data_IF_294789481520
#
_entry.id   IF_294789481520
#
_cell.length_a   1.000
_cell.length_b   1.000
_cell.length_c   1.000
_cell.angle_alpha   90.00
_cell.angle_beta   90.00
_cell.angle_gamma   90.00
#
_symmetry.space_group_name_H-M   'P 1'
#
loop_
_entity.id
_entity.type
_entity.pdbx_description
1 polymer ?
#
# COMPACT_ATOMS: atom_id res chain seq x y z
N UNK A 1 -3.65 -11.13 -27.53
CA UNK A 1 -4.03 -9.76 -27.09
C UNK A 1 -2.98 -9.66 -25.43
N UNK A 2 -3.46 -8.49 -25.40
CA UNK A 2 -2.82 -7.81 -23.69
C UNK A 2 -3.89 -8.23 -22.36
N UNK A 3 -2.76 -8.62 -21.81
CA UNK A 3 -3.34 -9.10 -20.79
C UNK A 3 -3.33 -8.22 -19.43
N UNK A 4 -4.19 -8.69 -18.43
CA UNK A 4 -3.47 -7.31 -17.55
C UNK A 4 -3.07 -8.62 -15.94
N UNK A 5 -2.14 -7.99 -15.57
CA UNK A 5 -1.43 -8.49 -14.66
C UNK A 5 -1.42 -7.93 -13.34
N UNK A 6 -1.99 -8.74 -11.98
CA UNK A 6 -2.06 -7.81 -10.65
C UNK A 6 -1.16 -8.41 -10.19
N UNK A 7 -0.67 -7.53 -9.65
CA UNK A 7 0.11 -8.09 -8.19
C UNK A 7 -0.41 -7.18 -6.86
N UNK A 8 -0.46 -7.99 -6.04
CA UNK A 8 -0.98 -7.60 -4.58
C UNK A 8 -0.14 -8.06 -3.23
N UNK A 9 0.47 -7.14 -2.44
CA UNK A 9 1.41 -6.84 -1.95
C UNK A 9 0.85 -6.61 -0.45
N UNK A 10 0.86 -7.85 0.57
CA UNK A 10 0.04 -7.57 1.72
C UNK A 10 0.94 -6.88 2.63
N UNK A 11 0.45 -6.47 4.12
CA UNK A 11 1.64 -5.65 4.85
C UNK A 11 2.10 -6.64 5.95
N UNK A 12 0.54 -7.18 6.52
CA UNK A 12 1.07 -8.02 7.97
C UNK A 12 1.24 -9.54 7.57
N UNK A 13 1.12 -9.55 8.65
CA UNK A 13 1.28 -11.42 8.67
C UNK A 13 -0.45 -11.76 9.30
N UNK A 14 -0.78 -11.33 8.42
CA UNK A 14 -2.46 -11.85 8.03
C UNK A 14 -2.45 -13.56 8.10
N UNK A 15 -2.40 -14.25 8.81
CA UNK A 15 -2.93 -16.07 8.01
C UNK A 15 -4.11 -15.68 7.18
N UNK A 16 -3.50 -16.68 6.15
CA UNK A 16 -5.22 -16.37 5.13
C UNK A 16 -6.70 -16.94 6.07
N UNK A 17 -6.41 -17.45 7.28
CA UNK A 17 -7.80 -17.35 8.34
C UNK A 17 -7.66 -16.43 9.12
N UNK A 18 -7.21 -15.28 8.77
CA UNK A 18 -7.38 -14.48 9.93
C UNK A 18 -8.54 -13.10 10.05
N UNK A 19 -8.01 -12.06 10.49
CA UNK A 19 -8.87 -10.66 9.62
C UNK A 19 -8.38 -10.29 8.19
N UNK A 20 -9.24 -10.10 7.35
CA UNK A 20 -9.48 -9.89 5.99
C UNK A 20 -8.44 -8.18 6.29
N UNK A 21 -7.26 -7.91 5.44
CA UNK A 21 -7.03 -6.99 5.24
C UNK A 21 -7.78 -6.74 3.89
N UNK A 22 -7.90 -5.56 3.03
CA UNK A 22 -8.27 -4.71 2.14
C UNK A 22 -7.54 -4.84 0.99
N UNK A 23 -6.39 -5.58 0.79
CA UNK A 23 -5.49 -6.43 0.06
C UNK A 23 -6.05 -7.63 -0.25
N UNK A 24 -6.57 -8.56 0.66
CA UNK A 24 -7.60 -9.66 0.62
C UNK A 24 -8.67 -9.52 0.27
N UNK A 25 -9.30 -8.91 0.80
CA UNK A 25 -10.11 -8.20 0.11
C UNK A 25 -10.55 -7.91 -1.83
N UNK A 26 -9.89 -7.61 -1.43
CA UNK A 26 -9.53 -7.13 -3.32
C UNK A 26 -9.10 -8.05 -3.80
N UNK A 27 -8.40 -8.75 -3.33
CA UNK A 27 -8.43 -10.21 -4.21
C UNK A 27 -9.07 -11.28 -4.44
N UNK A 28 -9.91 -11.36 -3.33
CA UNK A 28 -11.30 -12.23 -4.00
C UNK A 28 -12.35 -11.55 -4.28
N UNK A 29 -12.23 -10.08 -4.86
CA UNK A 29 -13.03 -9.60 -5.69
C UNK A 29 -12.54 -8.83 -6.92
N UNK A 30 -11.69 -9.79 -7.51
CA UNK A 30 -10.89 -10.25 -8.88
C UNK A 30 -11.39 -11.07 -9.76
N UNK A 31 -11.97 -10.97 -10.93
CA UNK A 31 -11.46 -11.99 -12.23
C UNK A 31 -10.08 -12.48 -12.54
N UNK A 32 -10.54 -13.84 -12.33
CA UNK A 32 -9.19 -14.78 -12.74
C UNK A 32 -9.65 -15.39 -13.92
N UNK A 33 -8.93 -14.64 -15.09
CA UNK A 33 -9.06 -15.71 -16.17
C UNK A 33 -7.96 -15.35 -17.37
N UNK A 34 -7.87 -15.88 -18.45
CA UNK A 34 -6.76 -15.64 -19.44
C UNK A 34 -6.42 -14.41 -19.78
N UNK A 35 -7.58 -13.55 -19.54
CA UNK A 35 -7.57 -11.95 -19.33
C UNK A 35 -7.05 -11.38 -18.71
N UNK A 36 -6.95 -12.08 -17.36
CA UNK A 36 -6.56 -11.13 -16.08
C UNK A 36 -5.72 -12.86 -15.11
N UNK A 37 -4.21 -12.43 -14.92
CA UNK A 37 -3.68 -13.18 -14.14
C UNK A 37 -3.52 -12.30 -12.81
N UNK A 38 -3.66 -13.08 -11.62
CA UNK A 38 -3.86 -12.11 -9.80
C UNK A 38 -2.53 -13.08 -8.98
N UNK A 39 -1.65 -12.24 -8.98
CA UNK A 39 -0.59 -12.98 -7.82
C UNK A 39 -0.94 -12.29 -6.46
N UNK A 40 -1.21 -12.85 -5.57
CA UNK A 40 -1.01 -12.10 -3.77
C UNK A 40 -0.03 -13.01 -3.30
N UNK A 41 0.83 -11.94 -2.41
CA UNK A 41 1.70 -12.54 -1.38
C UNK A 41 1.27 -12.31 -0.01
N UNK A 42 1.17 -12.87 0.73
CA UNK A 42 1.00 -12.26 2.09
C UNK A 42 2.17 -11.42 3.01
N UNK A 43 1.73 -10.76 3.57
CA UNK A 43 2.88 -9.97 4.12
C UNK A 43 3.86 -10.92 5.02
N UNK A 44 4.97 -9.85 5.13
CA UNK A 44 6.18 -10.85 6.01
C UNK A 44 5.67 -10.55 7.66
N UNK A 45 5.28 -12.35 7.58
CA UNK A 45 5.40 -12.87 9.65
C UNK A 45 6.89 -13.45 9.57
N UNK A 46 7.21 -12.90 10.47
CA UNK A 46 8.58 -13.88 10.84
C UNK A 46 7.96 -15.15 11.48
N UNK A 47 8.42 -16.56 10.36
CA UNK A 47 8.14 -17.66 10.70
C UNK A 47 8.52 -17.68 12.54
N UNK A 48 7.75 -18.35 13.07
CA UNK A 48 8.39 -18.80 14.55
C UNK A 48 7.86 -18.56 15.48
N UNK A 49 6.95 -18.72 16.42
CA UNK A 49 6.75 -19.25 17.97
C UNK A 49 5.12 -19.39 18.61
N UNK A 50 4.78 -20.05 18.78
CA UNK A 50 3.99 -20.93 19.06
C UNK A 50 3.76 -20.23 20.75
N UNK A 51 2.87 -19.82 20.80
CA UNK A 51 2.66 -19.32 22.45
C UNK A 51 1.74 -17.92 22.96
N UNK A 52 0.16 -18.32 23.64
CA UNK A 52 -0.66 -17.32 23.35
C UNK A 52 -0.32 -16.44 24.16
N UNK A 53 0.47 -16.00 25.18
CA UNK A 53 1.13 -15.00 25.97
C UNK A 53 2.68 -14.18 24.91
N UNK A 54 3.22 -15.12 24.26
CA UNK A 54 3.70 -14.38 23.23
C UNK A 54 3.17 -12.97 21.74
N UNK A 55 2.01 -13.68 21.52
CA UNK A 55 0.82 -12.63 20.84
C UNK A 55 0.97 -11.46 20.75
N UNK A 56 0.72 -11.13 21.86
CA UNK A 56 1.07 -9.90 22.65
C UNK A 56 2.09 -8.79 22.62
N UNK A 57 2.99 -9.43 23.07
CA UNK A 57 4.76 -9.32 22.59
C UNK A 57 5.34 -9.04 21.51
N UNK A 58 4.76 -10.45 20.41
CA UNK A 58 4.53 -10.04 19.10
C UNK A 58 4.48 -9.27 18.25
N UNK A 59 2.91 -8.42 18.50
CA UNK A 59 2.67 -7.28 17.49
C UNK A 59 3.43 -6.17 17.44
N UNK A 60 4.07 -5.94 18.67
CA UNK A 60 4.69 -4.97 19.07
C UNK A 60 6.45 -4.91 18.45
N UNK A 61 6.80 -6.61 18.53
CA UNK A 61 8.16 -6.54 17.73
C UNK A 61 7.93 -7.18 16.45
N UNK A 62 6.84 -7.65 15.84
CA UNK A 62 6.95 -7.77 14.67
C UNK A 62 6.84 -6.29 13.97
N UNK A 63 6.60 -5.22 14.35
CA UNK A 63 6.21 -4.27 13.87
C UNK A 63 7.35 -3.23 14.10
N UNK A 64 8.26 -3.57 15.02
CA UNK A 64 9.14 -2.39 15.31
C UNK A 64 10.16 -3.57 15.09
N UNK A 65 10.50 -4.38 14.74
CA UNK A 65 11.31 -5.21 13.74
C UNK A 65 12.24 -6.57 14.19
N UNK A 66 11.53 -7.67 14.31
CA UNK A 66 11.95 -9.07 13.58
C UNK A 66 12.03 -9.08 12.61
N UNK A 67 11.45 -8.42 11.46
CA UNK A 67 11.79 -8.61 10.45
C UNK A 67 13.09 -7.71 9.41
N UNK A 68 14.27 -8.58 9.04
CA UNK A 68 15.26 -7.78 9.06
C UNK A 68 14.97 -7.33 7.70
N UNK A 69 15.47 -6.63 6.93
CA UNK A 69 15.55 -5.92 5.43
C UNK A 69 15.19 -7.13 4.06
N UNK A 70 15.99 -8.07 4.69
CA UNK A 70 15.88 -9.79 3.98
C UNK A 70 14.47 -10.12 3.28
N UNK A 71 13.45 -9.89 4.58
CA UNK A 71 12.13 -10.03 4.27
C UNK A 71 11.31 -9.25 3.20
N UNK A 72 11.43 -8.19 3.18
CA UNK A 72 10.98 -7.05 2.17
C UNK A 72 11.48 -7.49 0.82
N UNK A 73 12.82 -7.95 1.10
CA UNK A 73 13.62 -8.22 -0.23
C UNK A 73 12.86 -8.96 -1.14
N UNK A 74 13.35 -10.06 -0.68
CA UNK A 74 12.21 -11.40 -0.85
C UNK A 74 11.20 -11.18 -1.00
N UNK A 75 10.40 -10.90 -0.82
CA UNK A 75 8.88 -10.14 -1.60
C UNK A 75 9.14 -9.58 -3.00
N UNK A 76 10.00 -8.73 -2.74
CA UNK A 76 9.67 -7.27 -3.99
C UNK A 76 10.49 -8.76 -5.11
N UNK A 77 11.41 -9.60 -4.45
CA UNK A 77 12.14 -10.24 -5.64
C UNK A 77 11.07 -11.45 -6.26
N UNK A 78 10.32 -12.11 -5.42
CA UNK A 78 9.29 -12.91 -5.66
C UNK A 78 8.34 -12.78 -6.14
N UNK A 79 7.81 -11.29 -6.48
CA UNK A 79 6.48 -10.54 -6.92
C UNK A 79 7.26 -9.92 -8.56
N UNK A 80 9.02 -9.46 -8.51
CA UNK A 80 9.51 -9.20 -9.68
C UNK A 80 9.57 -10.55 -10.84
N UNK A 81 10.00 -11.54 -10.10
CA UNK A 81 10.13 -12.72 -10.85
C UNK A 81 8.71 -13.37 -11.09
N UNK A 82 7.84 -13.28 -10.82
CA UNK A 82 6.61 -13.97 -11.16
C UNK A 82 6.17 -12.58 -12.50
N UNK A 83 6.39 -11.34 -12.36
CA UNK A 83 6.04 -10.47 -13.45
C UNK A 83 7.17 -10.85 -14.65
N UNK A 84 8.80 -11.16 -14.34
CA UNK A 84 9.44 -11.86 -15.69
C UNK A 84 9.09 -13.05 -15.82
N UNK A 85 8.73 -14.18 -15.41
CA UNK A 85 7.77 -15.70 -16.16
C UNK A 85 6.50 -15.20 -16.55
N UNK A 86 5.58 -14.21 -16.16
CA UNK A 86 3.94 -14.36 -16.84
C UNK A 86 3.89 -12.99 -17.74
N UNK A 87 4.94 -11.96 -17.61
CA UNK A 87 4.77 -10.87 -18.59
C UNK A 87 4.55 -10.80 -20.13
N UNK A 88 4.17 -10.29 -21.04
CA UNK A 88 4.15 -10.51 -22.34
C UNK A 88 4.33 -9.51 -23.33
N UNK A 89 4.70 -8.62 -24.22
CA UNK A 89 4.89 -7.63 -24.90
C UNK A 89 2.99 -6.90 -24.80
N UNK A 90 2.71 -5.88 -24.44
CA UNK A 90 1.18 -5.31 -24.50
C UNK A 90 0.79 -5.68 -23.11
N UNK A 91 0.79 -6.25 -21.96
CA UNK A 91 0.19 -6.78 -21.16
C UNK A 91 0.22 -5.42 -20.16
N UNK A 92 -0.70 -4.93 -19.01
CA UNK A 92 -1.23 -3.99 -18.10
C UNK A 92 -0.70 -4.57 -17.06
N UNK A 93 0.52 -3.65 -16.32
CA UNK A 93 0.65 -4.55 -14.58
C UNK A 93 -0.07 -3.42 -13.63
N UNK A 94 -0.74 -3.86 -12.81
CA UNK A 94 -1.25 -3.37 -11.41
C UNK A 94 -0.64 -3.91 -10.36
N UNK A 95 -0.06 -2.91 -9.61
CA UNK A 95 0.27 -3.29 -8.53
C UNK A 95 0.00 -2.52 -6.95
N UNK A 96 -0.63 -3.18 -6.26
CA UNK A 96 -1.30 -3.42 -5.08
C UNK A 96 -0.14 -3.33 -3.49
N UNK A 97 -0.56 -2.34 -2.63
CA UNK A 97 -0.37 -2.88 -1.48
C UNK A 97 -0.93 -2.39 -0.21
N UNK A 98 -0.78 -2.71 0.68
CA UNK A 98 -0.80 -2.22 2.20
C UNK A 98 0.04 -2.10 3.23
N UNK A 99 0.30 -0.54 3.96
CA UNK A 99 1.37 -0.96 5.26
C UNK A 99 2.87 -0.72 4.40
N UNK A 100 3.57 -1.82 5.17
CA UNK A 100 4.48 -2.24 4.42
C UNK A 100 4.52 -2.98 2.91
N UNK A 101 3.82 -3.87 3.19
CA UNK A 101 3.15 -4.30 1.58
C UNK A 101 3.11 -3.49 0.41
N UNK A 102 2.44 -2.00 1.05
CA UNK A 102 2.67 -0.62 -0.24
C UNK A 102 3.95 0.15 -0.41
N UNK A 103 4.87 -0.36 0.82
CA UNK A 103 6.12 0.08 0.56
C UNK A 103 6.89 -1.18 -0.47
N UNK A 104 6.88 -2.15 -0.81
CA UNK A 104 7.09 -3.40 -1.16
C UNK A 104 6.50 -2.96 -2.60
N UNK A 105 5.43 -2.71 -2.93
CA UNK A 105 5.30 -2.44 -4.16
C UNK A 105 5.55 -0.69 -5.04
N UNK A 106 5.99 -0.08 -3.95
CA UNK A 106 6.61 0.63 -4.78
C UNK A 106 8.18 0.85 -4.97
N UNK A 107 8.84 -0.77 -3.85
CA UNK A 107 10.12 -0.98 -4.10
C UNK A 107 10.32 -1.32 -5.91
N UNK A 108 9.33 -2.59 -5.57
CA UNK A 108 8.91 -3.31 -7.35
C UNK A 108 8.96 -1.97 -7.76
N UNK A 109 8.26 -1.08 -7.86
CA UNK A 109 7.90 -0.19 -9.29
C UNK A 109 9.29 0.50 -9.56
N UNK A 110 9.81 1.18 -8.20
CA UNK A 110 11.11 1.71 -8.45
C UNK A 110 12.12 0.97 -8.78
N UNK A 111 12.68 -0.35 -8.63
CA UNK A 111 13.54 -1.83 -9.38
C UNK A 111 12.87 -1.98 -10.66
N UNK A 112 11.71 -1.93 -11.37
CA UNK A 112 11.09 -2.42 -13.03
C UNK A 112 11.70 -0.88 -13.26
N UNK A 113 11.10 0.49 -12.70
CA UNK A 113 11.84 1.47 -13.35
C UNK A 113 13.55 1.73 -13.57
N UNK A 114 14.19 1.45 -12.77
CA UNK A 114 15.69 1.22 -13.04
C UNK A 114 16.15 0.06 -13.99
N UNK A 115 15.40 -1.26 -13.76
CA UNK A 115 16.18 -2.77 -14.24
C UNK A 115 15.20 -3.23 -15.81
N UNK A 116 14.12 -2.51 -15.78
CA UNK A 116 12.89 -3.22 -16.51
C UNK A 116 12.67 -4.73 -16.19
N UNK A 117 12.11 -5.04 -17.07
CA UNK A 117 11.92 -6.96 -16.85
C UNK A 117 12.73 -7.51 -17.24
N UNK A 118 13.76 -8.48 -17.09
CA UNK A 118 15.04 -9.02 -17.10
C UNK A 118 14.42 -10.14 -18.38
N UNK A 119 15.07 -11.07 -19.13
CA UNK A 119 14.75 -12.19 -19.51
C UNK A 119 14.97 -13.29 -18.51
N UNK A 120 13.90 -13.92 -18.59
CA UNK A 120 13.61 -15.31 -17.37
C UNK A 120 14.80 -16.00 -17.25
N UNK A 121 16.08 -16.18 -18.16
CA UNK A 121 16.83 -16.32 -18.32
C UNK A 121 18.32 -15.87 -17.06
N UNK A 122 18.19 -14.84 -17.00
CA UNK A 122 18.90 -13.68 -16.45
C UNK A 122 18.49 -13.55 -15.35
N UNK A 123 17.02 -14.24 -14.24
CA UNK A 123 16.40 -13.84 -13.43
C UNK A 123 17.77 -14.26 -11.99
N UNK A 124 18.65 -15.15 -12.36
CA UNK A 124 19.90 -15.74 -11.22
C UNK A 124 20.67 -14.22 -10.57
N UNK A 125 20.81 -13.38 -12.07
CA UNK A 125 21.57 -11.82 -11.80
C UNK A 125 20.48 -10.62 -11.29
N UNK A 126 19.81 -11.02 -10.57
CA UNK A 126 18.74 -9.83 -10.37
C UNK A 126 18.72 -9.14 -9.16
N UNK A 127 19.46 -10.56 -7.88
CA UNK A 127 19.55 -10.62 -6.79
C UNK A 127 21.12 -9.38 -7.09
N UNK A 128 21.81 -9.53 -7.77
CA UNK A 128 23.03 -8.42 -7.61
C UNK A 128 22.28 -7.08 -8.16
N UNK A 129 21.67 -7.21 -8.97
CA UNK A 129 20.56 -5.36 -9.28
C UNK A 129 20.22 -4.98 -7.99
N UNK A 130 19.53 -6.08 -7.17
CA UNK A 130 18.81 -5.63 -5.93
C UNK A 130 19.77 -4.93 -5.11
N UNK A 131 21.02 -5.92 -4.83
CA UNK A 131 21.77 -4.81 -3.63
C UNK A 131 22.18 -3.87 -3.91
N UNK A 132 22.76 -3.48 -5.22
CA UNK A 132 23.28 -1.94 -5.92
C UNK A 132 21.63 -1.31 -5.74
N UNK A 133 20.85 -1.67 -5.91
CA UNK A 133 19.47 -0.86 -6.15
C UNK A 133 19.21 -0.68 -4.90
N UNK A 134 19.40 -1.55 -3.42
CA UNK A 134 18.84 -1.36 -1.88
C UNK A 134 20.12 -0.28 -1.52
N UNK A 135 20.83 0.09 -1.92
CA UNK A 135 22.40 1.30 -1.51
C UNK A 135 21.85 2.40 -2.17
N UNK A 136 21.14 2.48 -2.88
CA UNK A 136 20.92 3.85 -4.26
C UNK A 136 20.42 4.83 -3.05
N UNK A 137 20.77 5.84 -3.00
CA UNK A 137 20.44 7.40 -2.69
C UNK A 137 20.86 7.05 -1.01
N UNK A 138 22.25 6.19 -0.48
CA UNK A 138 22.64 6.41 0.15
C UNK A 138 24.11 7.18 0.40
N UNK A 139 24.47 7.94 1.57
CA UNK A 139 25.77 8.70 1.48
C UNK A 139 26.87 8.14 0.94
N UNK A 140 27.72 8.55 -0.08
CA UNK A 140 28.73 8.08 -0.99
C UNK A 140 27.95 6.76 -2.22
N UNK A 141 26.82 7.47 -2.80
CA UNK A 141 26.12 6.61 -3.72
C UNK A 141 26.96 7.13 -5.48
N UNK A 142 27.97 7.58 -5.62
CA UNK A 142 28.14 8.08 -6.39
C UNK A 142 28.82 7.23 -7.94
N UNK A 143 29.50 6.31 -6.98
CA UNK A 143 30.12 5.35 -7.44
C UNK A 143 28.61 4.22 -8.36
N UNK A 144 28.13 4.20 -7.29
CA UNK A 144 26.47 3.37 -7.68
C UNK A 144 26.04 3.50 -8.73
N UNK A 145 25.88 4.63 -9.61
CA UNK A 145 25.40 5.17 -10.36
C UNK A 145 25.93 4.61 -11.69
N UNK A 146 27.19 4.60 -11.81
CA UNK A 146 27.94 4.14 -12.54
C UNK A 146 27.65 2.42 -12.79
N UNK A 147 27.47 1.90 -11.29
CA UNK A 147 27.40 0.10 -11.47
C UNK A 147 25.92 0.14 -11.87
N UNK A 148 24.81 0.81 -11.49
CA UNK A 148 23.47 0.90 -12.28
C UNK A 148 23.33 0.54 -13.45
N UNK A 149 24.13 1.67 -14.25
CA UNK A 149 24.55 1.86 -15.85
C UNK A 149 25.03 0.50 -16.25
N UNK A 150 26.01 -0.23 -15.79
CA UNK A 150 26.73 -1.12 -15.73
C UNK A 150 25.64 -2.25 -15.83
N UNK A 151 24.61 -2.72 -14.94
CA UNK A 151 23.87 -3.46 -14.92
C UNK A 151 22.38 -2.81 -15.93
N UNK A 152 22.10 -2.12 -16.34
CA UNK A 152 21.15 -1.51 -16.98
C UNK A 152 21.57 -2.26 -18.59
N UNK A 153 23.06 -2.11 -18.91
CA UNK A 153 23.92 -2.29 -20.23
C UNK A 153 23.77 -3.97 -20.11
N UNK A 154 24.08 -4.52 -18.75
CA UNK A 154 24.47 -6.32 -19.08
C UNK A 154 23.24 -7.12 -19.30
N UNK A 155 21.65 -6.64 -18.16
CA UNK A 155 20.81 -7.18 -17.90
C UNK A 155 19.85 -6.79 -19.18
N UNK A 156 19.83 -5.79 -19.99
CA UNK A 156 18.88 -5.33 -20.73
C UNK A 156 17.92 -5.75 -20.94
N UNK A 157 17.14 -4.86 -19.59
CA UNK A 157 15.53 -5.50 -18.97
C UNK A 157 14.28 -4.78 -20.09
N UNK A 158 13.83 -5.01 -20.51
CA UNK A 158 12.67 -4.40 -21.47
C UNK A 158 12.16 -3.30 -20.78
N UNK A 159 11.78 -1.93 -20.67
CA UNK A 159 11.36 -0.89 -20.57
C UNK A 159 9.85 -1.23 -20.45
N UNK A 160 9.27 -1.91 -19.54
CA UNK A 160 8.02 -1.46 -18.95
C UNK A 160 6.99 -0.61 -18.24
N UNK A 161 5.83 -0.52 -18.41
CA UNK A 161 5.79 0.35 -18.16
C UNK A 161 4.15 0.21 -16.73
N UNK A 162 3.64 0.49 -15.58
CA UNK A 162 2.92 0.36 -14.68
C UNK A 162 1.69 1.16 -15.26
N UNK A 163 0.79 0.45 -15.40
CA UNK A 163 -1.06 1.12 -15.25
C UNK A 163 -1.42 1.46 -14.29
N UNK A 164 -1.03 0.88 -13.27
CA UNK A 164 -2.01 1.61 -11.75
C UNK A 164 -1.03 1.25 -10.78
N UNK A 165 -1.00 2.15 -9.46
CA UNK A 165 -0.17 1.62 -8.16
C UNK A 165 -1.46 2.01 -7.25
N UNK A 166 -2.02 1.61 -6.38
CA UNK A 166 -2.90 1.33 -5.90
C UNK A 166 -2.21 1.04 -4.39
N UNK A 167 -2.30 1.98 -3.22
CA UNK A 167 -1.91 2.06 -1.93
C UNK A 167 -2.75 2.34 -0.77
N UNK A 168 -2.85 1.25 0.23
CA UNK A 168 -3.04 2.12 1.28
C UNK A 168 -2.15 1.94 2.38
N UNK A 169 -2.63 3.16 2.90
CA UNK A 169 -1.53 3.81 4.23
C UNK A 169 -0.17 2.94 4.14
N UNK A 170 0.83 3.81 3.61
CA UNK A 170 2.22 3.32 3.09
C UNK A 170 3.17 3.69 4.12
N UNK A 171 3.38 3.24 5.03
CA UNK A 171 4.72 2.88 6.21
C UNK A 171 5.88 2.37 5.72
N UNK A 172 7.61 3.23 5.65
CA UNK A 172 8.36 2.85 5.34
C UNK A 172 9.39 2.88 6.48
N UNK A 173 8.76 2.05 7.26
CA UNK A 173 9.50 1.95 8.56
C UNK A 173 10.19 0.39 8.32
N UNK A 174 11.52 0.41 7.72
CA UNK A 174 12.49 -0.77 7.67
C UNK A 174 13.59 -0.50 9.13
N UNK A 175 13.66 -1.43 9.70
CA UNK A 175 14.88 -1.47 10.72
C UNK A 175 16.63 -1.17 9.97
N UNK A 176 17.31 -0.06 10.05
CA UNK A 176 18.54 -0.23 9.84
C UNK A 176 19.49 -0.92 10.72
N UNK A 177 20.15 -1.59 11.02
CA UNK A 177 20.90 -2.01 11.87
C UNK A 177 21.96 -1.48 12.49
N UNK A 178 22.28 -0.47 11.45
CA UNK A 178 23.71 0.45 11.72
C UNK A 178 22.92 1.86 12.37
N UNK A 179 21.46 1.64 12.31
CA UNK A 179 21.19 3.09 13.43
C UNK A 179 21.08 2.81 14.70
N UNK A 180 21.12 1.49 15.21
CA UNK A 180 21.04 1.34 16.60
C UNK A 180 19.30 1.31 17.07
N UNK A 181 19.36 0.82 18.37
CA UNK A 181 17.94 0.93 18.93
C UNK A 181 18.01 2.07 19.82
N UNK A 182 17.31 3.00 20.04
CA UNK A 182 15.62 2.94 19.54
C UNK A 182 15.94 4.34 18.12
N UNK A 183 16.57 4.76 17.61
CA UNK A 183 16.87 4.88 16.42
C UNK A 183 16.76 4.28 14.83
N UNK A 184 15.40 3.92 14.82
CA UNK A 184 15.00 3.43 13.44
C UNK A 184 14.77 4.28 12.89
N UNK A 185 15.17 4.14 11.93
CA UNK A 185 15.27 5.52 10.59
C UNK A 185 14.66 4.98 9.22
N UNK A 186 13.73 5.84 9.17
CA UNK A 186 12.54 5.36 8.03
C UNK A 186 13.96 5.89 7.31
N UNK A 187 14.17 5.14 6.37
CA UNK A 187 15.20 5.69 4.97
C UNK A 187 14.30 5.24 3.57
N UNK A 188 13.88 6.56 3.18
CA UNK A 188 13.26 6.71 1.78
C UNK A 188 14.35 6.28 0.58
N UNK A 189 14.27 5.01 0.22
CA UNK A 189 14.80 5.22 -0.88
C UNK A 189 14.39 5.19 -2.45
N UNK A 190 15.34 5.69 -3.32
CA UNK A 190 15.06 6.43 -4.79
C UNK A 190 14.17 5.59 -5.30
N UNK A 191 13.01 6.50 -5.85
CA UNK A 191 12.03 6.35 -6.79
C UNK A 191 10.75 5.40 -6.22
N UNK A 192 10.80 5.61 -4.62
CA UNK A 192 9.56 4.97 -3.75
C UNK A 192 8.26 6.33 -3.73
N UNK A 193 9.02 7.15 -4.26
CA UNK A 193 7.62 8.08 -3.93
C UNK A 193 7.72 9.21 -5.25
N UNK A 194 8.69 8.55 -6.49
CA UNK A 194 8.46 9.26 -7.46
C UNK A 194 8.62 8.14 -8.94
N UNK A 195 8.21 8.35 -9.46
CA UNK A 195 8.37 7.17 -10.91
C UNK A 195 7.36 7.58 -12.18
N UNK A 196 8.10 7.78 -12.46
CA UNK A 196 7.83 8.38 -14.22
C UNK A 196 7.29 7.39 -15.03
N UNK A 197 7.06 5.81 -14.70
CA UNK A 197 7.10 5.07 -15.76
C UNK A 197 5.24 4.61 -14.97
N UNK A 198 4.64 5.09 -14.11
CA UNK A 198 3.16 4.80 -13.61
C UNK A 198 2.79 5.46 -14.45
N UNK A 199 1.13 5.58 -14.57
CA UNK A 199 0.65 5.82 -15.43
C UNK A 199 -0.23 6.88 -14.12
N UNK A 200 -1.05 6.12 -13.76
CA UNK A 200 -2.24 5.95 -12.25
C UNK A 200 -1.48 5.76 -11.22
N UNK A 201 -1.88 6.41 -10.20
CA UNK A 201 -1.47 6.19 -8.21
C UNK A 201 -2.46 6.61 -7.43
N UNK A 202 -2.73 5.93 -7.00
CA UNK A 202 -3.68 6.20 -6.00
C UNK A 202 -3.51 5.59 -4.78
N UNK A 203 -3.16 6.88 -3.34
CA UNK A 203 -3.15 6.29 -2.10
C UNK A 203 -4.17 7.18 -1.31
N UNK A 204 -4.37 5.72 -0.50
CA UNK A 204 -5.62 5.89 0.61
C UNK A 204 -4.68 6.29 2.06
N UNK A 205 -4.49 7.41 3.00
CA UNK A 205 -3.95 7.54 4.19
C UNK A 205 -4.71 7.84 5.19
N UNK A 206 -4.53 7.26 6.24
CA UNK A 206 -5.46 7.57 7.60
C UNK A 206 -4.69 8.86 8.16
N UNK A 207 -5.95 9.19 8.48
CA UNK A 207 -6.00 10.52 9.39
C UNK A 207 -5.92 10.22 10.94
N UNK A 208 -5.91 9.34 11.63
CA UNK A 208 -5.98 9.17 13.05
C UNK A 208 -5.39 7.98 13.56
N UNK A 209 -4.24 7.90 12.70
CA UNK A 209 -3.34 7.06 13.08
C UNK A 209 -2.31 7.90 14.23
N UNK A 210 -1.69 7.20 15.35
CA UNK A 210 -0.79 8.07 15.93
C UNK A 210 0.62 7.61 16.46
N UNK A 211 0.84 6.00 16.06
CA UNK A 211 2.46 5.34 16.65
C UNK A 211 2.66 6.02 16.11
N UNK A 212 4.32 6.41 16.56
CA UNK A 212 5.23 7.47 15.99
C UNK A 212 5.93 6.33 15.11
N UNK A 213 6.60 5.28 14.63
CA UNK A 213 6.54 4.55 14.04
C UNK A 213 5.71 4.08 12.29
N UNK A 214 4.21 4.60 12.63
CA UNK A 214 3.80 4.97 11.63
C UNK A 214 3.01 5.78 10.67
N UNK A 215 4.27 6.38 10.63
CA UNK A 215 4.39 7.88 9.83
C UNK A 215 4.17 7.68 8.04
N UNK A 216 3.22 8.22 7.67
CA UNK A 216 2.92 8.07 6.47
C UNK A 216 4.07 8.32 5.40
N UNK A 217 4.28 7.15 4.27
CA UNK A 217 4.84 8.01 3.13
C UNK A 217 4.40 8.40 2.14
N UNK A 218 4.27 9.46 1.77
CA UNK A 218 3.18 10.55 0.72
C UNK A 218 3.96 10.20 -0.34
N UNK A 219 2.98 10.56 -1.64
CA UNK A 219 3.52 10.71 -3.37
C UNK A 219 3.73 12.06 -3.07
N UNK A 220 4.92 12.25 -3.97
CA UNK A 220 5.14 13.13 -4.48
C UNK A 220 4.18 14.24 -5.93
N UNK A 221 3.58 15.04 -5.65
CA UNK A 221 2.45 15.44 -6.76
C UNK A 221 3.37 15.91 -7.69
N UNK A 222 2.94 16.16 -8.45
CA UNK A 222 2.79 17.10 -10.31
C UNK A 222 4.19 16.65 -10.57
N UNK A 223 3.90 14.79 -10.66
CA UNK A 223 5.25 14.09 -11.71
C UNK A 223 4.17 14.16 -13.14
N UNK A 224 5.43 13.44 -14.24
CA UNK A 224 4.86 13.39 -14.87
C UNK A 224 5.03 12.04 -15.45
N UNK A 225 4.52 11.47 -16.04
CA UNK A 225 4.22 9.97 -16.68
C UNK A 225 4.64 9.75 -18.30
N UNK A 226 5.81 8.83 -18.63
CA UNK A 226 6.61 8.37 -19.90
C UNK A 226 6.38 7.22 -20.78
N UNK A 227 5.70 7.46 -21.71
CA UNK A 227 5.73 6.28 -22.32
C UNK A 227 5.88 6.62 -24.56
N UNK A 228 6.09 5.31 -24.29
CA UNK A 228 6.78 5.23 -25.72
C UNK A 228 5.69 4.97 -26.52
N UNK A 229 5.77 6.39 -28.06
CA UNK A 229 4.42 6.31 -28.89
C UNK A 229 5.21 5.42 -29.93
N UNK A 230 3.92 4.64 -30.92
CA UNK A 230 5.04 3.94 -31.51
C UNK A 230 4.50 4.33 -32.64
N UNK A 231 3.28 5.19 -32.66
CA UNK A 231 2.94 6.58 -33.68
C UNK A 231 4.11 7.26 -34.32
N UNK A 232 4.06 8.01 -33.03
CA UNK A 232 5.29 9.15 -33.41
C UNK A 232 7.02 8.85 -33.17
N UNK A 233 7.10 7.48 -32.82
CA UNK A 233 8.43 6.99 -32.91
C UNK A 233 9.05 7.62 -31.41
N UNK A 234 8.60 8.07 -30.76
CA UNK A 234 9.38 9.09 -29.69
C UNK A 234 8.19 8.59 -28.18
N UNK A 235 9.36 9.25 -27.29
CA UNK A 235 8.68 9.01 -25.87
C UNK A 235 7.69 10.52 -25.65
N UNK A 236 6.02 10.22 -25.38
CA UNK A 236 5.54 10.77 -25.40
C UNK A 236 5.53 11.35 -23.85
N UNK A 237 5.07 12.32 -23.00
CA UNK A 237 5.17 13.08 -21.88
C UNK A 237 3.39 13.45 -21.49
N UNK A 238 3.07 12.96 -20.30
CA UNK A 238 2.30 13.79 -20.23
C UNK A 238 1.97 13.39 -18.47
N UNK A 239 0.78 14.69 -17.81
CA UNK A 239 0.45 14.67 -16.16
C UNK A 239 0.90 12.90 -15.99
N UNK A 240 1.08 12.72 -14.83
CA UNK A 240 0.66 11.80 -14.00
C UNK A 240 -0.46 11.61 -13.44
N UNK A 241 -1.65 10.68 -13.82
CA UNK A 241 -2.66 10.62 -12.82
C UNK A 241 -2.82 10.43 -11.52
N UNK A 242 -2.45 10.98 -10.60
CA UNK A 242 -2.43 11.09 -9.20
C UNK A 242 -2.92 11.59 -8.36
N UNK A 243 -3.81 10.92 -7.48
CA UNK A 243 -4.37 11.02 -6.60
C UNK A 243 -4.36 10.61 -4.53
N UNK A 244 -3.68 11.45 -4.03
CA UNK A 244 -3.89 10.89 -2.59
C UNK A 244 -4.80 11.43 -1.62
N UNK A 245 -5.54 10.71 -1.33
CA UNK A 245 -7.05 11.01 -0.52
C UNK A 245 -6.88 10.11 1.17
N UNK A 246 -7.11 11.43 2.14
CA UNK A 246 -7.39 11.01 3.33
C UNK A 246 -8.44 10.79 4.01
N UNK A 247 -8.57 9.59 4.48
CA UNK A 247 -9.99 8.89 5.72
C UNK A 247 -9.46 8.77 6.52
N UNK A 248 -11.17 9.24 7.11
CA UNK A 248 -10.87 9.04 8.72
C UNK A 248 -10.60 7.36 9.47
N UNK A 249 -9.95 7.73 10.55
CA UNK A 249 -9.58 6.35 11.28
C UNK A 249 -7.82 5.98 11.39
N UNK A 250 -7.51 5.42 12.11
CA UNK A 250 -6.38 4.40 12.06
C UNK A 250 -5.72 3.75 11.27
N UNK A 251 -4.17 3.08 10.53
CA UNK A 251 -3.99 2.62 10.13
C UNK A 251 -4.73 1.38 9.17
N UNK A 252 -5.01 0.20 10.58
CA UNK A 252 -6.33 -0.99 9.91
C UNK A 252 -7.51 -0.06 10.07
N UNK A 253 -7.79 0.84 9.85
CA UNK A 253 -9.01 1.24 9.59
C UNK A 253 -9.12 2.09 8.13
N UNK A 254 -7.71 2.17 7.32
CA UNK A 254 -7.93 2.22 5.98
C UNK A 254 -7.08 1.03 5.25
N UNK A 255 -6.64 -0.38 5.60
CA UNK A 255 -6.38 -0.85 5.35
C UNK A 255 -6.36 -2.41 5.16
N UNK A 256 -7.66 -1.85 6.64
CA UNK A 256 -8.43 -3.47 7.15
C UNK A 256 -7.45 -4.35 8.21
N UNK A 257 -7.92 -5.12 8.08
CA UNK A 257 -7.03 -6.17 9.21
C UNK A 257 -7.64 -6.35 10.74
N UNK A 258 -9.12 -5.60 10.81
CA UNK A 258 -9.90 -5.74 11.87
C UNK A 258 -11.05 -6.68 11.84
N UNK A 259 -11.45 -7.31 12.38
CA UNK A 259 -12.96 -8.01 12.16
C UNK A 259 -13.89 -7.18 11.28
N UNK A 260 -14.78 -8.04 10.77
CA UNK A 260 -15.71 -7.61 10.04
C UNK A 260 -16.80 -6.82 10.44
N UNK A 261 -17.22 -7.11 11.23
CA UNK A 261 -18.35 -5.85 12.42
C UNK A 261 -17.24 -4.88 13.17
N UNK A 262 -15.92 -4.46 12.74
CA UNK A 262 -15.50 -3.47 12.96
C UNK A 262 -14.34 -2.96 11.86
N UNK A 263 -15.13 -3.17 10.60
CA UNK A 263 -14.18 -2.96 9.30
C UNK A 263 -14.99 -1.65 8.91
N UNK A 264 -16.18 -1.00 8.99
CA UNK A 264 -17.15 0.09 8.47
C UNK A 264 -16.16 0.87 7.67
N UNK A 265 -15.19 1.52 8.40
CA UNK A 265 -14.23 2.10 8.08
C UNK A 265 -12.94 2.19 6.87
N UNK A 266 -12.71 0.83 7.24
CA UNK A 266 -12.11 0.14 6.37
C UNK A 266 -12.60 -0.39 4.98
N UNK A 267 -14.11 -0.71 4.89
CA UNK A 267 -14.55 -1.00 3.70
C UNK A 267 -14.75 0.76 2.96
N UNK A 268 -14.43 1.89 3.49
CA UNK A 268 -14.81 3.01 2.54
C UNK A 268 -13.36 3.32 1.56
N UNK A 269 -12.58 3.27 2.05
CA UNK A 269 -11.03 3.08 0.98
C UNK A 269 -10.81 1.79 0.24
N UNK A 270 -11.51 1.40 0.61
CA UNK A 270 -11.20 -0.39 -0.01
C UNK A 270 -12.32 -0.33 -1.73
N UNK A 271 -13.62 0.59 -1.03
CA UNK A 271 -14.84 1.10 -2.11
C UNK A 271 -14.19 1.84 -3.05
N UNK A 272 -13.25 3.39 -2.73
CA UNK A 272 -12.41 3.90 -3.47
C UNK A 272 -11.89 3.44 -4.58
N UNK A 273 -10.78 2.53 -3.96
CA UNK A 273 -9.44 2.13 -4.54
C UNK A 273 -10.12 1.05 -5.67
N UNK A 274 -11.20 0.53 -5.54
CA UNK A 274 -11.54 -0.49 -6.04
C UNK A 274 -12.34 0.17 -7.30
N UNK A 275 -13.10 0.98 -7.31
CA UNK A 275 -14.03 1.72 -8.39
C UNK A 275 -12.64 2.70 -9.49
N UNK A 276 -11.54 3.17 -8.98
CA UNK A 276 -10.12 3.68 -9.40
C UNK A 276 -9.89 2.68 -10.43
N UNK A 277 -9.36 1.40 -9.73
CA UNK A 277 -8.52 0.38 -10.35
C UNK A 277 -9.46 -0.33 -11.40
N UNK A 278 -10.95 -0.72 -11.33
CA UNK A 278 -11.96 -1.26 -12.44
C UNK A 278 -12.15 0.13 -13.24
N UNK A 279 -12.06 1.45 -13.48
CA UNK A 279 -12.01 2.50 -14.14
C UNK A 279 -10.49 2.56 -14.78
N UNK A 280 -9.32 2.41 -14.35
CA UNK A 280 -8.22 2.10 -14.85
C UNK A 280 -7.87 0.46 -15.47
N UNK A 281 -8.92 -0.19 -15.84
CA UNK A 281 -9.11 -1.80 -17.10
C UNK A 281 -8.83 -2.78 -16.08
N UNK A 282 -8.84 -2.63 -14.27
CA UNK A 282 -8.91 -3.93 -13.92
C UNK A 282 -10.22 -4.70 -13.94
N UNK A 283 -10.43 -6.00 -14.60
CA UNK A 283 -11.17 -6.52 -14.32
C UNK A 283 -11.68 -7.04 -12.64
N UNK A 284 -12.80 -6.36 -12.13
CA UNK A 284 -13.55 -6.43 -10.91
C UNK A 284 -14.70 -7.81 -11.05
N UNK A 285 -14.72 -8.36 -10.40
CA UNK A 285 -16.49 -9.47 -10.19
C UNK A 285 -17.24 -8.05 -8.83
N UNK A 286 -18.25 -7.36 -9.64
CA UNK A 286 -18.66 -6.24 -8.42
C UNK A 286 -19.60 -7.10 -7.93
N UNK A 287 -20.10 -8.10 -8.18
CA UNK A 287 -20.83 -9.21 -7.02
C UNK A 287 -19.96 -9.95 -5.75
N UNK A 288 -18.85 -10.29 -6.49
CA UNK A 288 -18.08 -11.13 -4.77
C UNK A 288 -17.79 -9.66 -4.04
N UNK A 289 -17.42 -8.17 -5.09
CA UNK A 289 -17.28 -7.07 -4.29
C UNK A 289 -18.17 -6.58 -3.63
N UNK A 290 -19.79 -6.37 -4.30
CA UNK A 290 -20.16 -5.76 -3.25
C UNK A 290 -20.93 -6.96 -1.60
N UNK A 291 -21.16 -8.12 -2.27
CA UNK A 291 -20.85 -9.23 -0.88
C UNK A 291 -19.97 -9.09 0.16
N UNK A 292 -18.41 -9.11 -0.23
CA UNK A 292 -17.34 -9.14 0.76
C UNK A 292 -17.23 -7.37 1.10
N UNK A 293 -17.82 -6.74 1.00
CA UNK A 293 -18.09 -5.10 1.30
C UNK A 293 -18.98 -4.81 1.83
N UNK A 294 -20.14 -4.84 1.13
CA UNK A 294 -21.81 -4.94 1.64
C UNK A 294 -22.45 -6.07 2.55
N UNK A 295 -22.40 -6.68 2.36
CA UNK A 295 -23.07 -8.10 3.19
C UNK A 295 -24.29 -8.34 2.40
N UNK A 296 -24.69 -7.99 1.50
CA UNK A 296 -25.78 -8.31 0.38
C UNK A 296 -25.63 -8.17 -0.68
N UNK A 297 -26.21 -9.19 -1.64
CA UNK A 297 -26.03 -9.02 -3.33
C UNK A 297 -27.01 -8.03 -3.35
N UNK A 298 -26.46 -6.90 -4.34
CA UNK A 298 -27.63 -5.75 -4.90
C UNK A 298 -28.85 -6.50 -5.44
N UNK A 299 -29.81 -5.97 -5.10
CA UNK A 299 -31.21 -6.34 -4.86
C UNK A 299 -31.38 -6.71 -7.30
N UNK A 300 -31.66 -7.90 -7.25
CA UNK A 300 -31.57 -8.38 -8.70
C UNK A 300 -30.61 -9.17 -9.34
N UNK A 301 -29.66 -9.04 -8.43
CA UNK A 301 -28.42 -9.82 -9.09
C UNK A 301 -28.37 -10.98 -8.98
N UNK A 302 -28.61 -12.51 -9.86
CA UNK A 302 -28.35 -13.78 -9.56
C UNK A 302 -27.55 -13.83 -8.23
N UNK A 303 -28.12 -14.95 -7.96
CA UNK A 303 -27.07 -15.56 -6.07
C UNK A 303 -25.55 -15.88 -7.03
N UNK A 304 -24.63 -15.30 -6.12
CA UNK A 304 -23.30 -15.88 -6.65
C UNK A 304 -23.05 -16.82 -6.21
N UNK A 305 -22.35 -17.87 -7.42
CA UNK A 305 -21.88 -19.33 -7.64
C UNK A 305 -21.28 -19.59 -6.35
N UNK A 306 -21.82 -20.47 -5.33
CA UNK A 306 -21.38 -20.77 -4.38
C UNK A 306 -19.94 -21.55 -4.38
N UNK A 307 -19.70 -21.57 -5.53
CA UNK A 307 -18.02 -22.18 -5.71
C UNK A 307 -16.73 -20.65 -6.09
N UNK A 308 -17.63 -19.82 -6.20
CA UNK A 308 -16.70 -18.57 -6.37
C UNK A 308 -16.81 -17.67 -5.30
N UNK A 309 -17.62 -18.05 -4.15
CA UNK A 309 -17.19 -17.36 -3.33
C UNK A 309 -16.44 -18.39 -2.46
N UNK A 310 -14.78 -18.64 -2.87
CA UNK A 310 -14.10 -19.27 -2.06
C UNK A 310 -13.40 -18.77 -0.68
N UNK A 311 -13.91 -19.19 -0.11
CA UNK A 311 -13.15 -19.43 1.14
C UNK A 311 -14.10 -18.41 2.51
N UNK A 312 -14.20 -19.29 3.67
CA UNK A 312 -14.80 -19.35 4.78
C UNK A 312 -16.10 -19.05 5.28
N UNK A 313 -17.26 -17.99 4.05
CA UNK A 313 -18.19 -17.72 4.63
C UNK A 313 -19.58 -18.85 4.91
N UNK A 314 -19.34 -19.90 4.16
CA UNK A 314 -20.30 -20.66 4.15
C UNK A 314 -19.77 -21.65 5.18
N UNK A 315 -18.47 -21.71 5.48
CA UNK A 315 -17.98 -22.91 6.82
C UNK A 315 -18.47 -21.86 8.13
N UNK A 316 -18.44 -20.75 8.12
CA UNK A 316 -18.76 -19.85 9.92
C UNK A 316 -19.88 -19.27 9.68
N UNK A 317 -20.78 -18.82 8.64
CA UNK A 317 -21.74 -17.86 9.28
C UNK A 317 -21.29 -16.34 9.25
N UNK A 318 -20.59 -15.60 8.69
CA UNK A 318 -19.91 -14.81 8.43
C UNK A 318 -20.48 -13.75 7.99
N UNK A 319 -21.40 -13.12 8.90
CA UNK A 319 -21.87 -11.47 8.45
C UNK A 319 -20.94 -10.70 8.06
N UNK A 320 -20.81 -10.36 6.61
CA UNK A 320 -20.20 -8.98 6.51
C UNK A 320 -21.19 -7.46 6.76
N UNK A 321 -20.32 -6.25 7.67
CA UNK A 321 -21.07 -5.46 8.10
C UNK A 321 -20.56 -4.22 6.49
N UNK A 322 -21.82 -3.43 6.39
CA UNK A 322 -21.65 -2.33 5.16
C UNK A 322 -20.30 -1.15 5.57
N UNK A 323 -19.79 -0.63 4.52
CA UNK A 323 -19.32 1.08 4.95
C UNK A 323 -19.31 1.72 5.60
N UNK A 324 -19.17 1.70 6.94
CA UNK A 324 -19.61 2.88 7.51
C UNK A 324 -19.24 4.03 8.10
N UNK A 325 -19.05 5.55 7.51
CA UNK A 325 -18.91 6.55 7.97
C UNK A 325 -18.49 6.72 9.30
N UNK A 326 -19.61 6.41 10.54
CA UNK A 326 -19.78 6.54 11.90
C UNK A 326 -19.03 5.62 12.36
N UNK A 327 -18.84 4.34 11.86
CA UNK A 327 -18.49 3.36 13.04
C UNK A 327 -17.48 3.87 14.02
N UNK A 328 -17.20 3.29 14.86
CA UNK A 328 -15.84 3.69 15.97
C UNK A 328 -14.38 3.42 15.55
N UNK A 329 -13.43 4.03 15.33
CA UNK A 329 -12.40 3.82 15.18
C UNK A 329 -11.71 3.52 15.65
N UNK A 330 -10.48 2.06 15.02
CA UNK A 330 -10.20 0.99 16.33
C UNK A 330 -8.97 1.40 16.92
N UNK A 331 -8.76 1.02 18.46
CA UNK A 331 -7.60 1.22 18.87
C UNK A 331 -6.28 0.36 18.51
N UNK A 332 -5.79 0.94 17.86
CA UNK A 332 -4.37 0.76 17.54
C UNK A 332 -3.21 0.78 18.17
N UNK A 333 -3.01 1.81 19.53
CA UNK A 333 -2.19 1.64 20.47
C UNK A 333 -2.26 1.12 21.52
N UNK A 334 -1.70 0.07 21.11
CA UNK A 334 -1.82 -1.33 22.61
C UNK A 334 -0.71 -0.52 23.38
N UNK A 335 -0.82 -1.02 24.83
CA UNK A 335 0.19 -0.25 26.04
C UNK A 335 1.91 -0.89 25.35
N UNK A 336 1.77 -1.41 24.86
CA UNK A 336 3.21 -1.50 24.52
C UNK A 336 3.77 -0.41 23.28
N UNK A 337 3.00 -0.07 22.53
CA UNK A 337 2.99 1.01 21.67
C UNK A 337 3.03 2.66 22.47
N UNK A 338 2.14 2.54 23.23
CA UNK A 338 2.07 4.18 24.47
C UNK A 338 3.50 3.66 24.79
N UNK A 339 4.20 2.86 24.89
CA UNK A 339 5.26 2.78 25.98
C UNK A 339 6.44 3.39 24.78
N UNK A 340 6.79 2.75 23.76
CA UNK A 340 7.03 3.78 22.77
C UNK A 340 7.39 4.89 22.69
N UNK A 341 5.99 6.05 22.76
CA UNK A 341 5.49 7.22 22.12
C UNK A 341 6.54 8.03 23.22
N UNK A 342 7.20 6.96 24.39
CA UNK A 342 7.81 7.97 25.50
C UNK A 342 9.50 8.18 25.55
N UNK A 343 9.95 7.18 23.82
CA UNK A 343 11.20 7.06 23.68
C UNK A 343 11.93 8.52 22.83
N UNK A 344 12.67 9.12 22.72
CA UNK A 344 13.22 9.86 22.19
C UNK A 344 13.78 9.35 20.49
N UNK A 345 13.74 10.52 19.92
CA UNK A 345 13.88 10.02 18.56
C UNK A 345 14.18 11.28 17.73
N UNK A 346 14.47 11.14 16.38
CA UNK A 346 14.26 12.34 15.10
C UNK A 346 12.66 12.15 15.10
N UNK A 347 12.45 14.04 15.06
CA UNK A 347 11.44 13.93 14.33
C UNK A 347 10.85 14.21 12.84
N UNK A 348 10.12 13.04 12.57
CA UNK A 348 10.09 12.53 11.03
C UNK A 348 9.36 13.68 10.55
N UNK A 349 9.30 14.40 8.82
CA UNK A 349 9.20 14.89 8.15
C UNK A 349 7.78 15.44 8.15
N UNK A 350 6.61 14.69 8.49
CA UNK A 350 5.25 14.36 8.34
C UNK A 350 4.61 14.55 9.77
N UNK A 351 5.35 14.76 10.97
CA UNK A 351 5.06 14.56 12.01
C UNK A 351 3.79 16.39 12.54
N UNK A 352 2.74 16.30 13.03
CA UNK A 352 1.84 17.25 13.09
C UNK A 352 2.91 18.49 13.65
N UNK A 353 3.49 18.41 15.21
CA UNK A 353 4.25 19.13 15.92
C UNK A 353 5.68 19.32 15.54
N UNK A 354 6.33 19.01 14.08
CA UNK A 354 7.46 19.57 13.53
C UNK A 354 7.60 21.15 13.70
N UNK A 355 6.43 21.38 13.36
CA UNK A 355 6.62 23.45 13.08
C UNK A 355 7.08 23.91 14.69
N UNK A 356 6.96 22.97 15.77
CA UNK A 356 7.13 23.78 16.93
C UNK A 356 7.88 23.22 17.67
N UNK A 357 9.13 22.97 17.11
CA UNK A 357 10.30 22.16 18.05
C UNK A 357 11.80 22.59 17.64
N UNK A 358 12.34 23.10 18.69
CA UNK A 358 13.76 23.29 19.34
C UNK A 358 14.72 23.28 19.55
N UNK A 359 15.23 21.94 19.06
CA UNK A 359 16.38 20.49 19.40
C UNK A 359 16.43 19.20 18.47
N UNK A 360 17.39 18.80 18.73
CA UNK A 360 18.00 17.77 18.15
C UNK A 360 16.85 16.42 18.72
N UNK A 361 16.50 16.12 19.69
CA UNK A 361 15.54 14.75 20.09
C UNK A 361 14.44 15.59 20.26
N UNK A 362 13.43 14.61 20.23
CA UNK A 362 11.78 14.75 19.99
C UNK A 362 10.79 13.62 20.54
N UNK A 363 9.97 13.87 21.91
CA UNK A 363 9.64 12.65 22.35
C UNK A 363 7.52 12.51 21.17
N UNK A 364 7.55 11.91 21.07
CA UNK A 364 6.15 11.38 20.17
C UNK A 364 5.01 11.66 20.90
N UNK A 365 5.30 11.17 21.98
CA UNK A 365 3.77 11.01 23.40
C UNK A 365 2.54 11.40 22.13
N UNK A 366 2.17 10.30 21.74
CA UNK A 366 0.71 10.01 20.29
C UNK A 366 0.64 11.43 19.97
N UNK A 367 1.97 11.74 19.12
CA UNK A 367 1.75 12.67 17.65
C UNK A 367 0.68 12.58 16.89
N UNK A 368 0.27 13.32 16.30
CA UNK A 368 -0.84 13.11 14.96
C UNK A 368 0.44 13.25 13.84
N UNK A 369 -0.06 13.03 12.74
CA UNK A 369 -0.36 13.09 11.24
C UNK A 369 -0.35 14.24 10.91
N UNK A 370 0.61 14.89 10.01
CA UNK A 370 0.36 16.36 9.69
C UNK A 370 -0.26 15.91 7.90
N UNK A 371 -1.51 16.32 7.98
CA UNK A 371 -2.05 16.61 7.19
C UNK A 371 -1.81 17.46 6.44
N UNK A 372 -1.35 17.50 4.89
CA UNK A 372 -0.96 18.75 3.96
C UNK A 372 -2.13 20.05 3.68
N UNK A 373 -1.66 21.18 3.89
CA UNK A 373 -2.62 21.96 3.18
C UNK A 373 -3.35 21.24 1.80
N UNK A 374 -4.48 21.96 1.50
CA UNK A 374 -5.21 21.09 0.16
C UNK A 374 -5.27 19.83 0.14
N UNK A 375 -4.64 19.29 0.93
CA UNK A 375 -4.99 17.46 1.26
C UNK A 375 -6.11 17.21 0.52
N UNK A 376 -6.63 16.36 -0.03
CA UNK A 376 -7.89 15.83 -0.63
C UNK A 376 -8.32 14.88 0.74
N UNK A 377 -9.36 15.05 0.98
CA UNK A 377 -10.75 14.31 2.02
C UNK A 377 -11.21 13.65 1.59
N UNK A 378 -11.96 12.12 1.71
CA UNK A 378 -13.06 11.28 1.56
C UNK A 378 -14.41 11.86 2.01
N UNK A 379 -15.41 12.48 1.55
CA UNK A 379 -16.56 12.92 1.89
C UNK A 379 -17.00 12.03 2.66
N UNK A 380 -16.91 11.35 3.06
CA UNK A 380 -16.91 10.30 4.43
C UNK A 380 -16.53 10.81 5.52
N UNK A 381 -15.25 11.17 5.40
CA UNK A 381 -14.38 12.39 6.61
C UNK A 381 -15.77 13.56 6.92
N UNK A 382 -16.32 14.44 6.03
CA UNK A 382 -16.76 15.06 5.93
C UNK A 382 -18.26 15.23 6.71
N UNK A 383 -18.67 13.51 6.56
CA UNK A 383 -19.65 13.07 7.14
C UNK A 383 -19.93 12.95 8.39
N UNK A 384 -18.61 12.10 8.45
CA UNK A 384 -18.35 12.16 10.07
C UNK A 384 -17.98 13.29 10.99
N UNK A 385 -17.36 14.50 10.44
CA UNK A 385 -17.35 15.48 11.39
C UNK A 385 -18.71 16.08 11.42
N UNK A 386 -19.62 16.14 10.62
CA UNK A 386 -21.16 16.70 10.54
C UNK A 386 -21.65 15.63 11.80
N UNK A 387 -21.97 14.18 11.47
CA UNK A 387 -22.71 13.25 11.76
C UNK A 387 -21.89 13.17 13.56
N UNK A 388 -20.41 13.27 13.77
CA UNK A 388 -20.12 12.80 15.18
C UNK A 388 -19.74 13.73 15.88
N UNK A 389 -20.34 14.50 16.85
CA UNK A 389 -19.57 15.30 17.53
C UNK A 389 -18.50 15.29 18.30
N UNK A 390 -17.72 14.20 18.64
CA UNK A 390 -17.03 13.77 19.34
C UNK A 390 -15.78 12.89 18.65
N UNK A 391 -16.13 13.65 17.34
CA UNK A 391 -14.89 13.55 16.33
C UNK A 391 -14.34 14.79 15.17
N UNK A 392 -13.09 15.52 16.24
CA UNK A 392 -12.61 16.52 15.91
C UNK A 392 -11.00 16.45 15.98
N UNK A 393 -10.35 15.66 14.95
CA UNK A 393 -8.86 15.67 15.26
C UNK A 393 -8.51 17.20 14.58
N UNK A 394 -7.62 17.19 15.94
CA UNK A 394 -7.05 18.70 15.42
C UNK A 394 -5.50 18.79 14.48
N UNK A 395 -5.57 17.84 13.40
CA UNK A 395 -4.40 17.47 12.35
C UNK A 395 -5.11 17.87 11.25
N UNK A 396 -6.47 18.56 10.92
CA UNK A 396 -6.92 18.85 9.82
C UNK A 396 -6.20 20.36 9.63
N UNK A 397 -6.05 20.15 8.05
CA UNK A 397 -5.79 21.53 7.43
C UNK A 397 -6.52 22.70 7.61
N UNK A 398 -6.53 24.63 7.27
CA UNK A 398 -7.37 24.73 7.00
C UNK A 398 -8.15 24.72 5.84
N UNK A 399 -7.50 24.38 4.30
CA UNK A 399 -7.87 24.06 3.10
C UNK A 399 -7.58 22.96 2.84
N UNK A 400 -8.87 22.22 2.48
CA UNK A 400 -8.83 20.87 1.50
C UNK A 400 -9.64 21.15 0.76
N UNK A 401 -9.71 19.73 -0.35
CA UNK A 401 -10.45 19.09 -1.26
C UNK A 401 -11.40 18.19 -0.88
N UNK A 402 -12.25 18.36 -1.11
CA UNK A 402 -13.61 17.05 -0.82
C UNK A 402 -13.37 16.06 -1.88
N UNK A 403 -13.49 14.92 -2.17
CA UNK A 403 -13.46 13.83 -3.12
C UNK A 403 -14.52 12.92 -2.41
N UNK A 404 -15.37 12.19 -3.44
CA UNK A 404 -16.16 11.15 -3.42
C UNK A 404 -15.96 10.28 -4.41
N UNK A 405 -16.46 9.03 -4.15
CA UNK A 405 -16.36 7.33 -4.34
C UNK A 405 -16.84 7.68 -5.97
N UNK A 406 -16.59 7.01 -7.11
CA UNK A 406 -16.58 7.32 -8.56
C UNK A 406 -18.22 6.09 -8.51
N UNK A 407 -19.36 6.66 -8.72
CA UNK A 407 -20.36 5.67 -9.07
C UNK A 407 -20.48 5.18 -10.16
N UNK A 408 -20.60 3.76 -10.20
CA UNK A 408 -20.61 3.30 -11.25
C UNK A 408 -21.70 3.40 -12.68
N UNK A 409 -20.55 3.42 -13.52
CA UNK A 409 -21.72 4.18 -15.12
C UNK A 409 -22.59 2.78 -15.29
N UNK A 410 -23.56 2.75 -15.21
CA UNK A 410 -24.72 1.77 -16.31
C UNK A 410 -24.21 1.90 -17.15
N UNK A 411 -23.46 0.82 -17.82
CA UNK A 411 -22.94 0.51 -19.03
C UNK A 411 -24.01 -0.19 -20.12
#
# INVERSE_FOLDING_TARGET
MARNIVILLDGTSNQISGDRTNVLRLYGSLERSRKQLVFYQPGVGTFGLVGWWQRFKSKVRIVLGLATGAGISDNVMEAYRFLVENHEYGDRIYIFGFSRGAYTARLLSGFIRIFGLVRPEQLQLVRYAWRAYARLGQPGSKDFEAEIGHFQKVLGGAGVRIAFLGLWDTVASVFDSKAGFPWLTITQKAYTNRNDRIRTVRHAVAIDERRTYFQPSLWEPGQIYEQWSQATRSYEKSPQDFEEVWFAGCHGDVGGGHPDARSGLAKIPLEWLYREAVAAGVLGDDKVFELLTHGAPSPGSAEPDPELARDEAEKRHKTYGAPDPLADINNSMTPGWALVEFLPRKVPKTSFYRQLQFGKYYFPVFDYRRVPEGARLHEAVIERLEKRPDYRPPNLPERYEVVGTRVQREL
#
